data_IF_361082232242
#
_entry.id   IF_361082232242
#
_cell.length_a   1.000
_cell.length_b   1.000
_cell.length_c   1.000
_cell.angle_alpha   90.00
_cell.angle_beta   90.00
_cell.angle_gamma   90.00
#
_symmetry.space_group_name_H-M   'P 1'
#
loop_
_entity.id
_entity.type
_entity.pdbx_description
1 polymer ?
#
# COMPACT_ATOMS: atom_id res chain seq x y z
N UNK A 1 32.24 -1.29 -10.73
CA UNK A 1 32.22 -0.20 -11.67
C UNK A 1 31.33 1.37 -10.91
N UNK A 2 32.94 2.15 -10.40
CA UNK A 2 32.23 3.11 -9.62
C UNK A 2 31.97 4.63 -10.10
N UNK A 3 31.00 4.60 -11.23
CA UNK A 3 30.42 5.48 -11.88
C UNK A 3 29.24 6.23 -11.12
N UNK A 4 28.87 7.36 -10.71
CA UNK A 4 27.93 8.17 -10.49
C UNK A 4 27.05 8.14 -11.52
N UNK A 5 26.00 7.26 -11.84
CA UNK A 5 25.07 7.37 -12.21
C UNK A 5 23.48 7.81 -12.03
N UNK A 6 22.96 8.16 -13.30
CA UNK A 6 21.67 8.86 -12.76
C UNK A 6 20.89 7.70 -13.29
N UNK A 7 19.97 7.27 -12.12
CA UNK A 7 18.86 6.31 -12.27
C UNK A 7 17.53 7.15 -12.19
N UNK A 8 16.61 6.64 -13.14
CA UNK A 8 15.31 7.04 -13.29
C UNK A 8 14.53 5.77 -12.73
N UNK A 9 13.60 5.50 -11.86
CA UNK A 9 12.82 5.19 -11.78
C UNK A 9 11.49 5.09 -12.03
N UNK A 10 10.43 4.31 -12.56
CA UNK A 10 9.33 4.79 -13.07
C UNK A 10 8.21 3.57 -12.80
N UNK A 11 7.12 4.67 -11.74
CA UNK A 11 6.15 3.72 -11.44
C UNK A 11 4.66 5.12 -11.12
N UNK A 12 4.01 5.02 -12.05
CA UNK A 12 3.05 6.15 -12.15
C UNK A 12 1.78 6.17 -11.27
N UNK A 13 1.20 5.39 -10.81
CA UNK A 13 -0.07 4.86 -9.93
C UNK A 13 0.28 3.18 -9.43
N UNK A 14 0.25 3.02 -8.47
CA UNK A 14 -1.29 3.70 -7.29
C UNK A 14 -0.51 3.43 -5.78
N UNK A 15 -1.01 3.96 -5.09
CA UNK A 15 -0.27 4.27 -3.46
C UNK A 15 -0.18 2.86 -3.17
N UNK A 16 -0.31 1.69 -3.54
CA UNK A 16 0.48 0.27 -3.16
C UNK A 16 1.06 0.01 -4.31
N UNK A 17 1.28 0.45 -5.26
CA UNK A 17 2.53 0.02 -6.17
C UNK A 17 3.56 0.68 -5.90
N UNK A 18 3.62 1.86 -5.67
CA UNK A 18 4.74 3.16 -4.92
C UNK A 18 5.40 2.41 -4.23
N UNK A 19 4.31 2.01 -2.85
CA UNK A 19 4.99 1.30 -2.20
C UNK A 19 5.63 -0.02 -2.49
N UNK A 20 5.29 -0.87 -2.92
CA UNK A 20 6.00 -2.00 -3.45
C UNK A 20 7.58 -1.50 -4.21
N UNK A 21 7.65 -0.65 -4.29
CA UNK A 21 8.53 -0.20 -5.17
C UNK A 21 9.61 0.23 -4.34
N UNK A 22 9.47 1.08 -2.72
CA UNK A 22 10.35 1.11 -1.57
C UNK A 22 11.71 0.39 -1.61
N UNK A 23 11.43 -1.15 -1.46
CA UNK A 23 12.87 -1.89 -1.61
C UNK A 23 13.64 -1.74 -2.58
N UNK A 24 13.15 -1.49 -3.68
CA UNK A 24 14.51 -0.97 -4.56
C UNK A 24 14.86 0.18 -4.68
N UNK A 25 14.37 0.33 -4.20
CA UNK A 25 14.75 1.93 -3.64
C UNK A 25 16.49 2.05 -2.82
N UNK A 26 15.95 1.22 -1.73
CA UNK A 26 16.86 0.96 -0.61
C UNK A 26 18.14 -0.05 -0.90
N UNK A 27 18.04 -1.03 -1.80
CA UNK A 27 18.93 -1.94 -2.25
C UNK A 27 19.25 -1.18 -3.94
N UNK A 28 18.70 -0.10 -4.30
CA UNK A 28 19.52 0.58 -5.32
C UNK A 28 20.80 1.59 -4.83
N UNK A 29 20.03 2.41 -3.60
CA UNK A 29 21.20 3.06 -3.02
C UNK A 29 21.96 2.52 -2.14
N UNK A 30 22.26 1.41 -1.85
CA UNK A 30 23.03 0.64 -1.16
C UNK A 30 24.22 -0.01 -1.93
N UNK A 31 23.27 -0.40 -3.52
CA UNK A 31 24.83 -1.15 -4.42
C UNK A 31 25.31 0.23 -5.33
N UNK A 32 24.87 1.40 -5.23
CA UNK A 32 24.86 2.37 -5.48
C UNK A 32 25.13 3.78 -4.99
N UNK A 33 26.41 4.05 -4.10
CA UNK A 33 25.71 5.26 -2.61
C UNK A 33 25.69 6.67 -3.20
N UNK A 34 26.92 6.67 -4.43
CA UNK A 34 27.45 7.99 -5.02
C UNK A 34 26.09 8.20 -6.23
N UNK A 35 25.05 7.39 -6.47
CA UNK A 35 24.17 7.77 -7.38
C UNK A 35 23.37 8.37 -7.33
N UNK A 36 22.79 9.34 -8.53
CA UNK A 36 21.73 10.53 -8.58
C UNK A 36 20.48 9.40 -8.76
N UNK A 37 19.80 9.52 -8.14
CA UNK A 37 18.53 8.37 -7.82
C UNK A 37 17.06 9.47 -8.20
N UNK A 38 16.40 9.30 -9.02
CA UNK A 38 14.73 9.74 -9.09
C UNK A 38 13.62 8.83 -9.49
N UNK A 39 12.89 9.36 -9.13
CA UNK A 39 11.84 8.71 -9.22
C UNK A 39 10.48 9.52 -9.52
N UNK A 40 9.86 9.01 -11.24
CA UNK A 40 8.67 9.70 -11.51
C UNK A 40 7.51 9.05 -11.33
N UNK A 41 6.38 9.44 -10.19
CA UNK A 41 5.24 9.28 -9.84
C UNK A 41 4.13 10.06 -10.38
N UNK A 42 3.31 9.58 -10.23
CA UNK A 42 1.77 10.65 -9.98
C UNK A 42 1.60 11.48 -8.76
N UNK A 43 1.13 12.71 -8.71
CA UNK A 43 0.84 14.13 -7.34
C UNK A 43 0.05 12.81 -6.52
N UNK A 44 -0.77 11.88 -6.46
CA UNK A 44 -1.70 11.43 -5.54
C UNK A 44 -0.68 10.09 -4.86
N UNK A 45 0.68 9.89 -5.16
CA UNK A 45 1.81 9.19 -4.73
C UNK A 45 2.93 9.60 -4.08
N UNK A 46 2.92 10.51 -4.72
CA UNK A 46 4.16 11.66 -4.28
C UNK A 46 4.30 11.40 -2.79
N UNK A 47 3.71 11.54 -1.84
CA UNK A 47 4.01 11.62 -0.67
C UNK A 47 4.59 10.50 0.01
N UNK A 48 4.25 9.52 -0.50
CA UNK A 48 4.67 7.80 -0.40
C UNK A 48 6.60 8.12 -0.31
N UNK A 49 7.40 9.09 -1.23
CA UNK A 49 8.78 9.25 -1.48
C UNK A 49 9.37 10.34 -1.08
N UNK A 50 8.57 11.34 -1.12
CA UNK A 50 9.00 12.29 -0.65
C UNK A 50 10.17 13.07 0.36
N UNK A 51 9.85 12.38 1.19
CA UNK A 51 10.82 12.08 2.70
C UNK A 51 11.75 10.50 2.75
N UNK A 52 11.78 10.12 0.99
CA UNK A 52 12.24 8.63 0.90
C UNK A 52 13.92 9.15 1.44
N UNK A 53 14.73 8.91 2.26
CA UNK A 53 16.24 9.03 1.73
C UNK A 53 17.19 8.38 1.52
N UNK A 54 16.53 7.31 0.49
CA UNK A 54 17.08 6.70 -0.48
C UNK A 54 17.06 7.43 -2.20
N UNK A 55 16.02 8.69 -1.95
CA UNK A 55 16.21 9.24 -3.67
C UNK A 55 16.58 10.91 -3.05
N UNK A 56 17.17 11.45 -4.44
CA UNK A 56 17.62 12.70 -4.48
C UNK A 56 16.67 13.89 -5.06
N UNK A 57 15.48 12.73 -6.08
CA UNK A 57 14.40 13.61 -6.56
C UNK A 57 13.58 12.60 -6.94
N UNK A 58 11.98 13.25 -6.75
CA UNK A 58 10.73 12.95 -6.77
C UNK A 58 10.26 13.56 -8.37
N UNK A 59 9.90 13.65 -9.30
CA UNK A 59 9.29 13.56 -10.59
C UNK A 59 8.07 13.15 -10.28
N UNK A 60 7.35 14.79 -10.28
CA UNK A 60 5.72 14.62 -10.31
C UNK A 60 4.97 15.01 -11.44
N UNK A 61 4.14 13.58 -11.35
CA UNK A 61 3.14 14.32 -13.46
C UNK A 61 1.65 14.51 -12.43
N UNK A 62 0.76 15.22 -12.91
CA UNK A 62 -0.27 15.73 -12.69
C UNK A 62 -1.13 14.95 -14.09
N UNK A 63 -2.35 13.91 -13.25
CA UNK A 63 -2.85 12.73 -14.20
C UNK A 63 -3.92 13.75 -15.17
N UNK A 64 -4.75 15.40 -14.15
CA UNK A 64 -5.46 15.72 -15.08
C UNK A 64 -4.78 16.62 -15.92
N UNK A 65 -3.11 16.65 -16.45
CA UNK A 65 -2.59 17.65 -17.23
C UNK A 65 -2.32 16.37 -18.92
N UNK A 66 -2.48 15.31 -18.52
CA UNK A 66 -2.42 13.76 -19.46
C UNK A 66 -2.99 14.30 -21.16
N UNK A 67 -3.80 14.93 -21.10
CA UNK A 67 -4.86 15.10 -22.00
C UNK A 67 -4.14 16.43 -22.99
N UNK A 68 -2.92 17.46 -21.97
CA UNK A 68 -2.63 18.39 -22.66
C UNK A 68 -1.30 17.87 -23.53
N UNK A 69 -0.58 17.75 -24.61
CA UNK A 69 0.60 17.21 -25.50
C UNK A 69 1.70 18.19 -25.20
N UNK A 70 1.56 19.64 -25.24
CA UNK A 70 2.35 20.73 -24.57
C UNK A 70 2.83 20.09 -23.38
N UNK A 71 1.84 19.88 -22.65
CA UNK A 71 2.45 19.41 -20.84
C UNK A 71 3.66 18.00 -21.16
N UNK A 72 2.75 17.22 -21.69
CA UNK A 72 3.66 15.88 -21.63
C UNK A 72 5.09 16.02 -22.34
N UNK A 73 4.94 16.68 -23.79
CA UNK A 73 5.98 16.96 -24.41
C UNK A 73 7.50 17.69 -23.50
N UNK A 74 6.53 18.89 -22.82
CA UNK A 74 7.45 19.49 -21.44
C UNK A 74 8.19 18.91 -20.31
N UNK A 75 7.29 18.01 -20.26
CA UNK A 75 8.17 17.14 -19.07
C UNK A 75 9.24 15.59 -19.68
N UNK A 76 8.72 15.22 -20.58
CA UNK A 76 9.95 14.48 -21.38
C UNK A 76 11.02 15.12 -21.62
N UNK A 77 10.74 16.24 -22.32
CA UNK A 77 11.96 17.20 -22.43
C UNK A 77 12.88 17.36 -21.14
N UNK A 78 12.23 17.63 -19.92
CA UNK A 78 12.27 17.89 -18.51
C UNK A 78 13.31 16.78 -18.22
N UNK A 79 12.54 15.63 -18.39
CA UNK A 79 13.63 14.02 -18.10
C UNK A 79 14.68 13.93 -19.06
N UNK A 80 14.35 14.17 -20.22
CA UNK A 80 15.77 13.83 -21.23
C UNK A 80 16.71 14.72 -20.91
N UNK A 81 16.37 15.85 -20.76
CA UNK A 81 17.56 16.88 -19.82
C UNK A 81 18.34 16.49 -18.96
N UNK A 82 17.71 15.72 -18.40
CA UNK A 82 18.52 15.22 -16.78
C UNK A 82 19.53 14.21 -17.26
N UNK A 83 19.11 13.61 -18.29
CA UNK A 83 20.19 12.87 -18.85
C UNK A 83 20.91 11.34 -18.19
N UNK A 84 19.47 10.67 -18.28
CA UNK A 84 19.99 9.51 -17.30
C UNK A 84 20.52 8.63 -18.05
N UNK A 85 21.14 7.39 -16.74
CA UNK A 85 22.40 6.59 -18.07
C UNK A 85 21.06 5.58 -17.61
N UNK A 86 20.31 5.33 -16.81
CA UNK A 86 19.62 4.02 -16.47
C UNK A 86 18.13 4.37 -16.20
N UNK A 87 17.23 3.82 -16.72
CA UNK A 87 16.07 3.59 -16.85
C UNK A 87 15.21 2.44 -16.02
N UNK A 88 14.61 2.75 -15.15
CA UNK A 88 13.80 0.61 -14.53
C UNK A 88 12.02 1.77 -14.97
N UNK A 89 11.40 1.01 -15.64
CA UNK A 89 9.96 1.01 -15.54
C UNK A 89 9.52 0.01 -14.67
N UNK A 90 8.76 -0.09 -14.11
CA UNK A 90 7.84 -1.07 -13.28
C UNK A 90 6.68 -0.92 -13.52
N UNK A 91 5.96 -0.06 -14.64
CA UNK A 91 4.48 -0.31 -14.74
C UNK A 91 4.36 -0.61 -16.21
N UNK A 92 5.40 -0.23 -17.06
CA UNK A 92 5.21 -0.70 -18.50
C UNK A 92 4.38 -0.52 -19.24
N UNK A 93 3.31 0.62 -18.88
CA UNK A 93 1.95 0.57 -19.75
C UNK A 93 2.63 1.69 -20.68
N UNK A 94 1.75 2.19 -21.84
CA UNK A 94 2.35 2.78 -23.01
C UNK A 94 2.65 4.23 -22.52
N UNK A 95 2.42 5.07 -21.93
CA UNK A 95 2.72 6.32 -21.25
C UNK A 95 4.23 5.64 -20.20
N UNK A 96 4.52 4.94 -19.89
CA UNK A 96 5.89 4.74 -19.07
C UNK A 96 6.57 4.62 -19.99
N UNK A 97 6.42 3.28 -20.71
CA UNK A 97 7.14 2.95 -22.15
C UNK A 97 7.62 4.23 -22.68
N UNK A 98 6.68 5.09 -23.27
CA UNK A 98 7.21 6.42 -24.07
C UNK A 98 8.25 7.05 -23.13
N UNK A 99 7.57 7.34 -21.94
CA UNK A 99 8.77 8.07 -21.10
C UNK A 99 10.06 7.23 -21.01
N UNK A 100 10.09 6.10 -20.98
CA UNK A 100 11.29 5.47 -20.96
C UNK A 100 12.12 5.62 -21.88
N UNK A 101 11.57 5.17 -23.35
CA UNK A 101 12.11 5.29 -23.94
C UNK A 101 12.84 6.81 -24.76
N UNK A 102 11.84 7.93 -24.84
CA UNK A 102 11.81 9.20 -24.92
C UNK A 102 12.94 10.15 -23.99
N UNK A 103 13.05 9.06 -22.87
CA UNK A 103 14.15 9.98 -21.75
C UNK A 103 15.89 9.82 -22.35
N UNK A 104 16.26 9.10 -23.55
CA UNK A 104 17.14 8.91 -24.19
C UNK A 104 18.16 8.28 -22.90
N UNK A 105 17.71 7.63 -22.32
CA UNK A 105 18.61 6.96 -21.46
C UNK A 105 19.35 5.62 -22.59
N UNK A 106 20.72 5.00 -21.77
CA UNK A 106 21.08 3.95 -22.51
C UNK A 106 20.82 2.72 -22.27
N UNK A 107 20.97 2.69 -20.80
CA UNK A 107 19.97 1.39 -20.56
C UNK A 107 18.36 1.82 -20.02
N UNK A 108 17.84 0.77 -20.53
CA UNK A 108 16.11 0.83 -20.19
C UNK A 108 15.62 -0.58 -19.80
N UNK A 109 15.40 -0.66 -18.39
CA UNK A 109 15.06 -2.10 -17.91
C UNK A 109 13.66 -1.99 -18.20
N UNK A 110 12.72 -2.60 -18.56
CA UNK A 110 11.42 -3.21 -17.99
C UNK A 110 10.77 -4.41 -18.59
N UNK A 111 9.53 -4.70 -18.20
CA UNK A 111 9.05 -6.31 -18.20
C UNK A 111 8.39 -6.46 -19.47
N UNK A 112 8.76 -7.66 -20.02
CA UNK A 112 8.20 -8.23 -21.23
C UNK A 112 6.25 -8.42 -21.35
N UNK A 113 6.14 -7.16 -22.35
CA UNK A 113 4.65 -6.97 -22.22
C UNK A 113 4.28 -6.63 -23.68
N UNK A 114 4.33 -7.62 -24.35
CA UNK A 114 3.95 -7.97 -25.94
C UNK A 114 4.54 -6.60 -26.60
N UNK A 115 4.01 -5.63 -27.22
CA UNK A 115 4.41 -4.70 -28.28
C UNK A 115 5.20 -3.89 -27.57
N UNK A 116 4.96 -3.41 -26.22
CA UNK A 116 5.97 -2.50 -25.25
C UNK A 116 7.44 -2.89 -25.55
N UNK A 117 7.51 -4.09 -25.43
CA UNK A 117 9.13 -4.53 -25.12
C UNK A 117 10.36 -3.94 -25.56
N UNK A 118 9.78 -3.32 -26.87
CA UNK A 118 10.35 -2.68 -28.02
C UNK A 118 11.08 -1.05 -27.35
N UNK A 119 10.13 -0.94 -26.18
CA UNK A 119 11.12 0.30 -25.66
C UNK A 119 12.15 0.08 -24.84
N UNK A 120 12.55 -0.87 -24.27
CA UNK A 120 13.09 -1.89 -23.46
C UNK A 120 14.79 -2.36 -24.13
N UNK A 121 15.65 -2.19 -23.64
CA UNK A 121 16.96 -3.02 -24.29
C UNK A 121 17.60 -3.94 -22.71
N UNK A 122 16.85 -4.38 -22.01
CA UNK A 122 16.68 -5.15 -20.55
C UNK A 122 15.38 -5.63 -20.48
N UNK A 123 15.40 -6.28 -20.86
CA UNK A 123 13.98 -7.31 -20.56
C UNK A 123 13.55 -8.48 -19.67
N UNK A 124 12.91 -7.80 -18.26
CA UNK A 124 12.68 -9.08 -17.81
C UNK A 124 11.87 -9.84 -18.01
N UNK A 125 11.99 -11.27 -17.89
CA UNK A 125 11.14 -12.37 -18.38
C UNK A 125 10.27 -12.25 -17.10
N UNK A 126 8.93 -12.61 -17.32
CA UNK A 126 8.28 -13.18 -16.03
C UNK A 126 7.92 -14.79 -16.39
N UNK A 127 8.45 -15.48 -15.27
CA UNK A 127 8.36 -16.83 -15.07
C UNK A 127 6.78 -17.60 -14.97
N UNK A 128 5.94 -16.17 -15.00
CA UNK A 128 4.46 -16.61 -14.47
C UNK A 128 3.67 -17.06 -13.10
N UNK A 129 5.21 -17.70 -12.28
CA UNK A 129 4.99 -17.67 -11.13
C UNK A 129 4.38 -16.42 -10.04
N UNK A 130 2.95 -16.69 -9.42
CA UNK A 130 2.59 -15.42 -8.24
C UNK A 130 3.36 -15.37 -7.49
N UNK A 131 3.77 -14.26 -7.28
CA UNK A 131 4.92 -13.48 -5.95
C UNK A 131 4.29 -12.50 -5.32
N UNK A 132 4.64 -12.11 -4.51
CA UNK A 132 4.07 -10.66 -3.85
C UNK A 132 4.80 -9.50 -4.76
N UNK A 133 4.21 -8.65 -4.90
CA UNK A 133 4.37 -7.31 -5.88
C UNK A 133 5.54 -6.91 -5.86
N UNK A 134 6.24 -6.43 -4.58
CA UNK A 134 7.71 -6.18 -4.34
C UNK A 134 8.97 -7.26 -4.70
N UNK A 135 9.01 -8.43 -4.51
CA UNK A 135 9.31 -9.18 -4.82
C UNK A 135 9.54 -9.42 -6.83
N UNK A 136 8.08 -8.68 -6.92
CA UNK A 136 8.23 -8.65 -8.75
C UNK A 136 9.04 -7.59 -9.23
N UNK A 137 8.75 -6.83 -8.56
CA UNK A 137 9.82 -5.33 -8.71
C UNK A 137 11.23 -5.57 -8.61
N UNK A 138 11.66 -6.15 -7.96
CA UNK A 138 13.20 -6.00 -7.06
C UNK A 138 13.64 -7.19 -8.36
N UNK A 139 12.86 -8.24 -9.36
CA UNK A 139 13.16 -8.59 -10.71
C UNK A 139 13.67 -7.73 -11.29
N UNK A 140 13.88 -6.46 -11.15
CA UNK A 140 13.56 -5.39 -12.27
C UNK A 140 15.52 -5.39 -12.34
N UNK A 141 16.00 -5.54 -10.67
CA UNK A 141 17.52 -5.02 -10.31
C UNK A 141 18.79 -6.09 -10.56
N UNK A 142 17.93 -7.27 -11.45
CA UNK A 142 18.70 -8.60 -11.12
C UNK A 142 19.81 -8.32 -12.44
N UNK A 143 19.65 -8.06 -13.80
CA UNK A 143 19.99 -7.08 -14.41
C UNK A 143 21.67 -6.53 -14.06
N UNK A 144 21.45 -5.86 -12.98
CA UNK A 144 22.09 -5.27 -12.15
C UNK A 144 23.36 -5.61 -10.98
N UNK A 145 23.32 -7.07 -10.64
CA UNK A 145 23.78 -7.47 -9.96
C UNK A 145 23.49 -7.67 -8.78
N UNK A 146 22.11 -6.94 -8.30
CA UNK A 146 21.49 -6.57 -7.31
C UNK A 146 20.10 -8.16 -7.21
N UNK A 147 20.48 -8.53 -5.80
CA UNK A 147 19.76 -9.66 -5.34
C UNK A 147 20.08 -9.86 -4.04
N UNK A 148 18.60 -10.24 -2.97
CA UNK A 148 19.03 -10.90 -1.80
C UNK A 148 18.41 -10.00 -1.03
N UNK A 149 17.39 -8.86 -1.00
CA UNK A 149 17.26 -7.87 -0.43
C UNK A 149 16.15 -7.83 0.50
N UNK A 150 16.00 -7.50 1.42
CA UNK A 150 14.81 -7.23 2.34
C UNK A 150 13.68 -6.89 1.40
N UNK A 151 12.39 -7.13 1.62
CA UNK A 151 11.26 -6.73 1.17
C UNK A 151 10.16 -6.07 1.66
N UNK A 152 10.71 -5.49 3.04
CA UNK A 152 10.25 -4.10 3.83
C UNK A 152 9.71 -2.82 3.05
N UNK A 153 8.59 -2.47 3.32
CA UNK A 153 8.10 -1.24 2.50
C UNK A 153 8.69 -0.15 3.47
N UNK A 154 9.59 0.69 2.75
CA UNK A 154 9.95 2.42 3.47
C UNK A 154 8.43 3.49 2.98
N UNK A 155 7.99 4.19 4.06
CA UNK A 155 7.44 5.05 4.24
C UNK A 155 7.77 6.20 5.63
N UNK A 156 8.58 7.44 4.84
CA UNK A 156 8.78 7.90 6.14
C UNK A 156 7.95 8.97 5.95
N UNK A 157 7.19 9.59 7.21
CA UNK A 157 6.21 10.52 7.61
C UNK A 157 7.17 12.06 8.23
N UNK A 158 6.87 12.93 8.02
CA UNK A 158 6.89 13.90 8.56
C UNK A 158 6.37 14.50 9.93
N UNK A 159 7.53 15.56 11.28
CA UNK A 159 6.99 15.71 11.89
C UNK A 159 5.79 16.38 12.64
N UNK A 160 5.20 16.91 11.42
CA UNK A 160 3.72 17.57 11.54
C UNK A 160 3.09 16.34 11.65
N UNK A 161 3.09 15.81 10.63
CA UNK A 161 1.91 14.20 10.94
C UNK A 161 2.25 13.62 12.01
N UNK A 162 3.48 13.44 12.74
CA UNK A 162 3.62 13.05 13.99
C UNK A 162 2.39 13.60 15.10
N UNK A 163 2.74 14.90 15.23
CA UNK A 163 2.02 16.32 15.96
C UNK A 163 0.36 15.82 15.96
N UNK A 164 0.62 16.10 14.63
CA UNK A 164 -1.17 15.51 14.00
C UNK A 164 -2.09 14.54 14.48
N UNK A 165 -1.32 13.08 14.50
CA UNK A 165 -1.41 12.17 15.52
C UNK A 165 -1.79 12.17 16.48
N UNK A 166 -0.41 12.22 17.42
CA UNK A 166 -0.47 12.65 19.14
C UNK A 166 -1.54 13.26 18.94
N UNK A 167 -2.23 14.80 18.56
CA UNK A 167 -3.36 15.43 18.66
C UNK A 167 -4.38 14.80 18.49
N UNK A 168 -4.99 14.12 17.04
CA UNK A 168 -5.55 13.27 17.13
C UNK A 168 -6.29 12.52 18.14
N UNK A 169 -5.31 11.56 18.80
CA UNK A 169 -5.35 10.46 19.52
C UNK A 169 -5.40 11.37 20.84
N UNK A 170 -4.88 12.16 21.64
CA UNK A 170 -5.25 12.90 22.65
C UNK A 170 -6.49 13.27 22.70
N UNK A 171 -7.20 14.19 21.49
CA UNK A 171 -8.52 14.70 21.60
C UNK A 171 -9.65 13.89 21.50
N UNK A 172 -9.23 12.42 21.04
CA UNK A 172 -9.92 11.36 20.91
C UNK A 172 -10.27 10.79 22.34
N UNK A 173 -9.60 11.02 23.27
CA UNK A 173 -9.37 10.14 24.91
C UNK A 173 -8.85 9.14 24.21
N UNK A 174 -7.89 8.74 23.67
CA UNK A 174 -7.34 7.40 23.70
C UNK A 174 -5.78 7.25 24.87
N UNK A 175 -5.87 6.72 25.40
CA UNK A 175 -4.69 6.19 26.29
C UNK A 175 -3.56 5.29 25.87
N UNK A 176 -2.64 5.37 26.50
CA UNK A 176 -1.29 4.85 25.91
C UNK A 176 -1.66 3.20 26.05
N UNK A 177 -2.72 2.84 26.96
CA UNK A 177 -2.62 1.26 27.39
C UNK A 177 -3.87 0.85 26.38
N UNK A 178 -4.33 1.61 25.66
CA UNK A 178 -5.82 1.15 24.89
C UNK A 178 -5.06 0.20 23.65
N UNK A 179 -5.74 -0.88 23.49
CA UNK A 179 -6.19 -1.38 22.14
C UNK A 179 -6.25 -0.77 20.83
N UNK A 180 -5.35 0.16 20.46
CA UNK A 180 -5.87 0.81 19.48
C UNK A 180 -5.49 -0.10 17.77
N UNK A 181 -7.58 -0.38 16.98
CA UNK A 181 -7.63 -1.12 16.27
C UNK A 181 -7.88 0.43 14.89
N UNK A 182 -6.91 0.00 13.77
CA UNK A 182 -7.54 0.48 12.56
C UNK A 182 -8.37 0.09 12.03
N UNK A 183 -9.64 0.41 10.97
CA UNK A 183 -10.88 -0.34 10.56
C UNK A 183 -10.95 0.67 9.18
N UNK A 184 -10.70 0.35 8.06
CA UNK A 184 -10.77 0.64 6.72
C UNK A 184 -11.79 0.21 6.09
N UNK A 185 -12.72 0.44 5.79
CA UNK A 185 -14.25 -0.05 5.06
C UNK A 185 -14.14 0.14 4.00
N UNK A 186 -13.49 1.54 3.49
CA UNK A 186 -13.06 1.74 1.85
C UNK A 186 -12.55 1.28 1.01
N UNK A 187 -13.24 1.39 -0.31
CA UNK A 187 -11.99 0.85 -0.99
C UNK A 187 -12.68 2.05 -2.43
N UNK A 188 -11.64 2.01 -3.29
CA UNK A 188 -12.30 2.80 -4.59
C UNK A 188 -12.83 1.84 -5.01
N UNK A 189 -13.35 1.23 -5.36
CA UNK A 189 -14.12 0.14 -6.31
C UNK A 189 -14.76 -0.60 -4.95
N UNK A 190 -16.41 -0.33 -5.35
CA UNK A 190 -17.09 -0.99 -4.75
C UNK A 190 -17.04 -2.82 -4.48
N UNK A 191 -17.14 -3.34 -5.79
CA UNK A 191 -16.63 -4.28 -5.62
C UNK A 191 -15.69 -5.22 -5.13
N UNK A 192 -14.92 -4.50 -4.03
CA UNK A 192 -13.76 -4.69 -2.82
C UNK A 192 -14.16 -4.21 -1.48
N UNK A 193 -15.44 -3.82 -1.88
CA UNK A 193 -15.79 -3.40 -0.03
C UNK A 193 -16.80 -4.50 0.35
N UNK A 194 -16.22 -5.07 1.90
CA UNK A 194 -17.09 -6.06 2.19
C UNK A 194 -18.01 -5.09 3.42
N UNK A 195 -19.74 -5.54 3.43
CA UNK A 195 -20.53 -4.98 3.64
C UNK A 195 -20.46 -3.95 5.12
N UNK A 196 -21.14 -2.62 4.90
CA UNK A 196 -21.05 -2.09 6.11
C UNK A 196 -21.33 -2.48 7.38
N UNK A 197 -22.24 -3.52 6.72
CA UNK A 197 -23.42 -4.04 8.31
C UNK A 197 -22.17 -4.64 8.77
N UNK A 198 -21.42 -5.21 7.82
CA UNK A 198 -20.40 -6.36 8.44
C UNK A 198 -19.25 -6.37 9.01
N UNK A 199 -18.75 -4.60 8.57
CA UNK A 199 -17.90 -4.00 9.88
C UNK A 199 -18.15 -3.44 10.80
N UNK A 200 -19.53 -2.95 10.79
CA UNK A 200 -20.03 -1.96 12.04
C UNK A 200 -20.13 -3.59 13.05
N UNK A 201 -21.01 -4.84 13.03
CA UNK A 201 -20.98 -5.61 14.07
C UNK A 201 -19.29 -6.18 14.21
N UNK A 202 -18.65 -5.91 13.18
CA UNK A 202 -17.33 -6.46 13.56
C UNK A 202 -16.55 -5.46 14.63
N UNK A 203 -16.98 -4.31 14.65
CA UNK A 203 -15.89 -3.24 15.28
C UNK A 203 -16.90 -2.83 16.52
N UNK A 204 -17.88 -2.93 16.63
CA UNK A 204 -18.86 -3.31 18.13
C UNK A 204 -18.41 -4.58 18.64
N UNK A 205 -18.01 -5.39 18.04
CA UNK A 205 -17.78 -6.57 18.85
C UNK A 205 -16.43 -6.51 19.59
N UNK A 206 -15.40 -5.69 18.65
CA UNK A 206 -13.87 -5.24 19.47
C UNK A 206 -13.65 -4.33 20.69
N UNK A 207 -14.59 -3.46 20.08
CA UNK A 207 -15.63 -2.78 21.79
C UNK A 207 -15.60 -3.25 22.69
N UNK A 208 -16.65 -4.31 22.62
CA UNK A 208 -16.87 -4.75 23.67
C UNK A 208 -16.36 -5.98 24.10
N UNK A 209 -15.95 -6.61 23.56
CA UNK A 209 -14.82 -7.50 24.06
C UNK A 209 -13.19 -7.65 24.24
N UNK A 210 -12.83 -6.13 23.89
CA UNK A 210 -11.58 -6.31 24.05
C UNK A 210 -11.17 -4.97 24.73
N UNK A 211 -12.24 -4.20 24.74
CA UNK A 211 -12.33 -2.26 25.42
C UNK A 211 -11.39 -1.41 24.13
N UNK A 212 -11.38 -2.10 22.70
CA UNK A 212 -10.28 -1.92 21.81
C UNK A 212 -11.23 -0.56 21.47
N UNK A 213 -10.00 0.69 21.68
CA UNK A 213 -10.15 1.78 20.44
C UNK A 213 -10.30 1.69 18.69
N UNK A 214 -11.56 1.77 18.78
CA UNK A 214 -11.55 0.99 17.21
C UNK A 214 -11.40 2.99 16.46
N UNK A 215 -10.66 3.13 15.44
CA UNK A 215 -10.64 3.89 14.81
C UNK A 215 -11.06 3.44 13.01
N UNK A 216 -11.93 4.09 12.46
CA UNK A 216 -12.30 4.00 11.33
C UNK A 216 -11.84 5.55 10.13
N UNK A 217 -11.13 5.07 9.13
CA UNK A 217 -10.28 5.58 8.46
C UNK A 217 -10.58 5.72 6.92
N UNK A 218 -10.84 6.67 6.43
CA UNK A 218 -11.21 6.72 5.12
C UNK A 218 -10.22 7.92 4.30
N UNK A 219 -10.24 7.81 2.76
CA UNK A 219 -9.34 8.52 1.90
C UNK A 219 -10.75 9.81 1.37
N UNK A 220 -10.10 10.45 0.26
CA UNK A 220 -10.59 11.74 -0.08
C UNK A 220 -11.76 11.20 -1.11
N UNK A 221 -13.45 11.76 -0.48
CA UNK A 221 -14.47 10.88 -0.85
C UNK A 221 -15.05 9.71 -0.33
N UNK A 222 -14.44 9.14 0.36
CA UNK A 222 -14.75 8.02 0.77
C UNK A 222 -15.58 8.22 2.36
N UNK A 223 -15.81 9.88 2.83
CA UNK A 223 -16.63 9.81 4.03
C UNK A 223 -17.89 9.33 4.27
N UNK A 224 -18.77 9.60 3.46
CA UNK A 224 -19.95 8.51 3.49
C UNK A 224 -20.08 7.39 4.13
N UNK A 225 -18.61 6.34 3.93
CA UNK A 225 -18.88 4.88 3.64
C UNK A 225 -18.59 4.96 5.30
N UNK A 226 -17.87 5.02 5.51
CA UNK A 226 -17.31 5.40 7.02
C UNK A 226 -18.94 6.02 8.07
N UNK A 227 -19.29 6.65 7.55
CA UNK A 227 -20.51 7.36 8.35
C UNK A 227 -21.69 6.02 8.29
N UNK A 228 -21.35 5.70 7.16
CA UNK A 228 -22.66 4.38 7.24
C UNK A 228 -22.50 3.12 8.12
N UNK A 229 -20.84 3.14 7.81
CA UNK A 229 -20.44 2.20 9.24
C UNK A 229 -21.12 2.63 10.42
N UNK A 230 -20.61 3.99 10.69
CA UNK A 230 -20.74 4.53 12.45
C UNK A 230 -22.25 4.48 12.67
N UNK A 231 -23.30 4.62 11.51
CA UNK A 231 -24.77 4.35 12.00
C UNK A 231 -25.15 3.36 12.04
N UNK A 232 -24.62 2.24 11.97
CA UNK A 232 -25.15 1.12 11.66
C UNK A 232 -24.76 0.00 13.08
N UNK A 233 -23.58 1.34 14.00
CA UNK A 233 -22.81 0.29 15.13
C UNK A 233 -23.62 0.74 16.24
N UNK A 234 -23.60 0.07 17.49
CA UNK A 234 -24.12 -0.04 18.52
C UNK A 234 -23.22 0.52 19.48
N UNK A 235 -21.59 0.49 18.85
CA UNK A 235 -20.43 1.27 20.32
C UNK A 235 -20.59 2.18 19.50
N UNK A 236 -19.25 3.57 19.94
CA UNK A 236 -19.17 4.46 19.33
C UNK A 236 -17.22 4.33 18.87
N UNK A 237 -17.33 4.02 17.67
CA UNK A 237 -15.49 4.31 17.10
C UNK A 237 -15.20 5.60 17.23
N UNK A 238 -13.75 6.14 17.19
CA UNK A 238 -13.39 6.77 16.39
C UNK A 238 -13.06 7.03 15.05
N UNK A 239 -13.42 8.50 14.88
CA UNK A 239 -13.49 8.77 13.24
C UNK A 239 -12.49 9.21 13.04
N UNK A 240 -11.24 8.94 11.83
CA UNK A 240 -10.28 9.73 11.63
C UNK A 240 -10.66 11.04 11.55
N UNK A 241 -9.71 12.43 11.52
CA UNK A 241 -9.66 13.32 11.02
C UNK A 241 -9.53 13.16 9.27
N UNK A 242 -10.17 14.23 8.83
CA UNK A 242 -9.69 14.38 7.44
C UNK A 242 -8.24 14.49 6.69
N UNK A 243 -7.81 13.65 6.37
CA UNK A 243 -6.28 13.76 6.36
C UNK A 243 -6.08 14.53 4.86
N UNK A 244 -5.28 15.61 4.44
CA UNK A 244 -4.62 16.43 3.86
C UNK A 244 -3.71 15.84 2.77
N UNK A 245 -3.06 14.65 3.43
CA UNK A 245 -1.84 13.94 2.95
C UNK A 245 -1.75 12.45 3.25
N UNK A 246 -0.45 11.60 2.88
CA UNK A 246 -0.44 10.11 3.19
C UNK A 246 0.35 10.57 4.17
N UNK A 247 0.90 11.39 4.87
CA UNK A 247 1.85 11.42 5.76
C UNK A 247 0.70 11.56 7.31
N UNK A 248 -0.11 12.27 6.92
CA UNK A 248 -1.34 12.51 8.14
C UNK A 248 -1.88 11.14 8.49
N UNK A 249 -2.46 10.59 7.35
CA UNK A 249 -2.63 8.95 7.25
C UNK A 249 -1.61 7.81 7.74
N UNK A 250 -0.59 8.04 6.94
CA UNK A 250 0.70 7.38 7.56
C UNK A 250 0.89 7.62 9.10
N UNK A 251 0.81 8.69 9.98
CA UNK A 251 0.82 8.66 11.69
C UNK A 251 -0.04 8.18 12.07
N UNK A 252 -1.62 8.71 11.87
CA UNK A 252 -2.75 7.90 12.03
C UNK A 252 -2.15 6.33 12.29
N UNK A 253 -2.04 5.47 11.42
CA UNK A 253 -1.97 3.96 11.32
C UNK A 253 -0.59 3.93 11.71
N UNK A 254 0.32 4.55 11.90
CA UNK A 254 1.12 4.04 12.92
C UNK A 254 0.93 4.49 14.18
N UNK A 255 0.24 4.99 14.84
CA UNK A 255 -0.24 5.06 16.55
C UNK A 255 -1.29 4.14 16.48
N UNK A 256 -2.02 3.24 15.68
CA UNK A 256 -2.50 2.17 15.63
C UNK A 256 -2.01 0.81 15.99
N UNK A 257 -2.68 -0.60 16.94
CA UNK A 257 -1.69 -1.33 16.62
C UNK A 257 -1.98 -2.49 16.08
N UNK A 258 -3.12 -2.43 15.19
CA UNK A 258 -3.69 -3.70 13.64
C UNK A 258 -4.57 -2.83 13.24
N UNK A 259 -4.18 -3.07 12.00
CA UNK A 259 -5.38 -2.57 10.71
C UNK A 259 -6.11 -3.88 10.16
N UNK A 260 -7.26 -3.41 10.18
CA UNK A 260 -8.83 -4.46 9.53
C UNK A 260 -9.04 -3.91 8.30
N UNK A 261 -9.19 -4.08 7.36
CA UNK A 261 -9.59 -3.67 5.85
C UNK A 261 -9.44 -4.28 4.58
N UNK A 262 -10.39 -3.58 3.75
CA UNK A 262 -10.55 -4.07 2.76
C UNK A 262 -8.99 -3.98 1.96
N UNK A 263 -9.11 -4.63 0.58
CA UNK A 263 -7.74 -4.69 -0.40
C UNK A 263 -7.85 -3.40 -0.63
N UNK A 264 -6.83 -2.58 -0.54
CA UNK A 264 -6.67 -1.03 -0.59
C UNK A 264 -5.49 -0.09 -0.24
N UNK A 265 -5.24 1.26 -0.73
CA UNK A 265 -3.88 1.54 -0.36
C UNK A 265 -3.94 1.88 0.42
N UNK A 266 -4.52 1.99 1.96
CA UNK A 266 -4.48 2.17 3.43
C UNK A 266 -3.93 0.80 4.22
N UNK A 267 -3.72 0.03 3.30
CA UNK A 267 -3.48 -1.64 3.94
C UNK A 267 -1.91 -1.82 3.90
N UNK A 268 -1.55 -1.12 2.85
CA UNK A 268 -0.32 -0.94 2.33
C UNK A 268 0.63 0.11 3.10
N UNK A 269 0.28 1.20 3.53
CA UNK A 269 0.76 2.44 4.12
C UNK A 269 0.54 1.43 5.64
N UNK A 270 -0.54 0.91 6.09
CA UNK A 270 -0.27 0.24 7.94
C UNK A 270 0.94 -0.75 7.41
N UNK A 271 1.24 -1.63 6.24
CA UNK A 271 2.18 -2.32 6.33
C UNK A 271 3.82 -1.67 6.18
N UNK A 272 3.65 -0.71 5.65
CA UNK A 272 4.66 0.08 5.70
C UNK A 272 5.13 1.01 7.19
N UNK A 273 4.09 1.09 7.42
CA UNK A 273 4.06 1.82 9.33
C UNK A 273 4.56 0.32 10.26
N UNK A 274 4.72 -0.84 10.00
CA UNK A 274 4.80 -1.96 10.50
C UNK A 274 3.61 -2.58 11.54
N UNK A 275 2.43 -2.43 10.90
CA UNK A 275 1.46 -2.99 11.86
C UNK A 275 0.97 -3.75 11.15
N UNK A 276 0.55 -4.90 12.11
CA UNK A 276 0.11 -6.40 11.56
C UNK A 276 -1.91 -5.78 10.67
N UNK A 277 -1.85 -6.74 9.83
CA UNK A 277 -2.69 -6.59 9.10
C UNK A 277 -3.55 -7.83 8.78
N UNK A 278 -4.98 -7.40 8.90
CA UNK A 278 -6.12 -8.30 8.52
C UNK A 278 -6.54 -7.95 7.38
N UNK A 279 -6.62 -8.54 6.33
CA UNK A 279 -6.64 -8.04 4.82
C UNK A 279 -8.24 -8.91 4.60
N UNK A 280 -9.28 -8.19 3.78
CA UNK A 280 -10.61 -8.88 3.40
C UNK A 280 -10.71 -8.80 1.86
N UNK A 281 -10.40 -9.95 0.94
CA UNK A 281 -9.97 -9.79 -0.22
C UNK A 281 -11.62 -10.31 -1.28
N UNK A 282 -11.73 -9.45 -1.73
CA UNK A 282 -12.89 -9.73 -2.86
C UNK A 282 -11.97 -10.42 -4.16
N UNK A 283 -12.22 -10.25 -5.35
CA UNK A 283 -11.71 -10.62 -6.35
C UNK A 283 -10.36 -11.00 -6.67
N UNK A 284 -9.75 -10.33 -5.93
CA UNK A 284 -7.91 -10.05 -6.14
C UNK A 284 -7.25 -11.46 -6.08
N UNK A 285 -6.06 -11.27 -6.16
CA UNK A 285 -5.25 -12.36 -5.86
C UNK A 285 -4.46 -11.98 -4.59
N UNK A 286 -4.79 -12.75 -3.24
CA UNK A 286 -3.98 -12.29 -2.20
C UNK A 286 -2.33 -12.32 -2.39
N UNK A 287 -1.79 -13.36 -2.70
CA UNK A 287 -0.51 -14.18 -2.77
C UNK A 287 0.23 -12.94 -3.33
N UNK A 288 -0.33 -12.14 -4.30
CA UNK A 288 0.43 -10.31 -4.68
C UNK A 288 0.50 -9.46 -3.85
N UNK A 289 -0.16 -9.67 -2.96
CA UNK A 289 -1.06 -7.94 -1.99
C UNK A 289 -0.97 -8.24 -0.53
N UNK A 290 -0.63 -9.39 -0.48
CA UNK A 290 -0.04 -9.92 0.79
C UNK A 290 1.05 -9.81 1.20
N UNK A 291 1.77 -9.11 2.35
CA UNK A 291 2.84 -9.15 2.65
C UNK A 291 3.53 -10.81 3.19
N UNK A 292 4.64 -11.50 2.55
CA UNK A 292 4.96 -12.70 2.85
C UNK A 292 5.10 -13.35 4.34
N UNK A 293 4.83 -12.40 5.31
CA UNK A 293 5.06 -12.83 6.66
C UNK A 293 3.28 -12.88 7.41
N UNK A 294 3.66 -14.56 7.38
CA UNK A 294 1.76 -14.87 7.66
C UNK A 294 1.58 -14.70 9.24
N UNK A 295 2.81 -14.59 10.16
CA UNK A 295 2.27 -14.27 11.33
C UNK A 295 1.93 -13.01 11.98
N UNK A 296 2.07 -12.19 10.83
CA UNK A 296 1.78 -10.87 11.06
C UNK A 296 0.79 -10.04 10.33
N UNK A 297 0.42 -10.64 9.01
CA UNK A 297 -0.25 -10.18 7.41
C UNK A 297 -1.15 -11.25 7.26
N UNK A 298 -2.59 -11.70 7.69
CA UNK A 298 -3.55 -12.23 7.53
C UNK A 298 -4.68 -11.73 6.42
N UNK A 299 -5.27 -13.06 5.93
CA UNK A 299 -6.38 -12.49 4.37
C UNK A 299 -7.44 -13.14 4.62
N UNK A 300 -8.54 -13.03 4.35
CA UNK A 300 -10.13 -13.56 4.14
C UNK A 300 -10.25 -13.84 2.39
N UNK A 301 -10.26 -14.66 2.04
CA UNK A 301 -11.09 -14.96 0.61
C UNK A 301 -11.70 -16.19 0.43
N UNK A 302 -12.92 -16.17 -0.13
CA UNK A 302 -13.65 -17.33 -0.26
C UNK A 302 -13.40 -17.99 -1.69
N UNK A 303 -13.09 -19.11 -1.94
CA UNK A 303 -13.61 -19.56 -2.75
C UNK A 303 -15.50 -19.47 -3.58
N UNK A 304 -15.54 -18.74 -4.79
CA UNK A 304 -16.92 -18.74 -5.67
C UNK A 304 -16.59 -19.64 -7.09
N UNK A 305 -18.22 -19.90 -7.47
CA UNK A 305 -18.15 -20.27 -8.85
C UNK A 305 -18.71 -19.00 -9.04
N UNK A 306 -17.84 -18.58 -9.74
CA UNK A 306 -17.78 -17.04 -10.20
C UNK A 306 -17.06 -17.35 -11.35
N UNK A 307 -17.73 -16.73 -12.63
CA UNK A 307 -17.17 -16.33 -13.79
C UNK A 307 -16.13 -15.53 -13.62
N UNK A 308 -14.73 -15.98 -14.56
CA UNK A 308 -13.80 -15.43 -13.98
C UNK A 308 -14.12 -13.30 -14.28
N UNK A 309 -13.75 -13.14 -12.86
CA UNK A 309 -13.95 -12.07 -12.53
C UNK A 309 -12.80 -11.14 -12.93
N UNK A 310 -11.72 -11.40 -13.99
CA UNK A 310 -10.99 -10.85 -14.47
C UNK A 310 -11.61 -10.17 -15.89
N UNK A 311 -12.70 -10.53 -16.31
CA UNK A 311 -13.43 -10.40 -17.71
C UNK A 311 -14.58 -9.61 -17.05
N UNK A 312 -14.99 -9.44 -15.92
CA UNK A 312 -16.48 -8.74 -15.37
C UNK A 312 -16.08 -7.34 -14.62
N UNK A 313 -14.48 -7.25 -14.17
CA UNK A 313 -13.65 -6.48 -13.55
C UNK A 313 -14.59 -5.36 -12.72
N UNK A 314 -15.20 -4.67 -13.73
CA UNK A 314 -15.97 -3.55 -13.39
C UNK A 314 -17.42 -3.42 -13.65
N UNK A 315 -18.43 -5.06 -13.81
CA UNK A 315 -19.84 -5.13 -13.77
C UNK A 315 -19.85 -5.98 -12.34
N UNK A 316 -19.21 -6.32 -12.12
CA UNK A 316 -19.75 -7.70 -10.57
C UNK A 316 -20.89 -6.69 -9.97
N UNK A 317 -21.67 -7.42 -9.55
CA UNK A 317 -23.12 -6.55 -8.78
C UNK A 317 -22.96 -7.33 -7.56
N UNK A 318 -22.80 -8.88 -7.85
CA UNK A 318 -23.30 -10.05 -7.21
C UNK A 318 -22.27 -9.97 -5.68
N UNK A 319 -21.55 -9.27 -5.34
CA UNK A 319 -20.43 -9.73 -4.71
C UNK A 319 -20.06 -10.79 -3.78
N UNK A 320 -20.26 -12.17 -4.23
CA UNK A 320 -20.52 -12.93 -3.48
C UNK A 320 -19.48 -13.84 -2.95
N UNK A 321 -17.99 -13.23 -3.56
CA UNK A 321 -17.17 -13.33 -2.88
C UNK A 321 -16.69 -12.89 -1.34
N UNK A 322 -17.61 -11.96 -1.04
CA UNK A 322 -17.12 -10.82 -0.31
C UNK A 322 -18.61 -11.31 0.38
N UNK A 323 -19.63 -11.67 0.10
CA UNK A 323 -20.69 -12.12 1.28
C UNK A 323 -20.96 -13.23 1.57
N UNK A 324 -19.48 -14.21 1.16
CA UNK A 324 -19.18 -15.33 1.69
C UNK A 324 -18.36 -15.11 2.80
N UNK A 325 -17.67 -14.20 3.12
CA UNK A 325 -17.55 -13.67 4.50
C UNK A 325 -17.84 -13.34 5.25
N UNK A 326 -17.86 -14.65 6.88
CA UNK A 326 -18.83 -13.43 8.09
C UNK A 326 -18.20 -12.92 8.78
N UNK A 327 -18.68 -12.57 10.03
CA UNK A 327 -18.17 -11.76 10.76
C UNK A 327 -16.84 -12.78 11.62
N UNK A 328 -17.86 -13.47 11.50
CA UNK A 328 -16.91 -14.86 12.84
C UNK A 328 -15.84 -15.56 12.37
N UNK A 329 -15.55 -15.65 10.62
CA UNK A 329 -14.52 -15.65 9.99
C UNK A 329 -13.29 -14.73 10.25
N UNK A 330 -13.97 -13.45 10.53
CA UNK A 330 -12.79 -12.40 10.86
C UNK A 330 -12.60 -12.24 11.92
N UNK A 331 -13.61 -12.59 13.02
CA UNK A 331 -12.89 -12.56 14.60
C UNK A 331 -11.89 -14.12 14.77
N UNK A 332 -12.39 -15.25 14.27
CA UNK A 332 -11.26 -16.39 13.96
C UNK A 332 -9.92 -15.76 13.84
N UNK A 333 -9.92 -15.09 12.76
CA UNK A 333 -8.53 -14.72 12.32
C UNK A 333 -7.76 -13.78 12.96
N UNK A 334 -8.47 -12.98 13.43
CA UNK A 334 -8.41 -11.91 14.68
C UNK A 334 -7.50 -12.66 15.78
N UNK A 335 -8.47 -13.81 16.80
CA UNK A 335 -8.01 -13.86 17.57
C UNK A 335 -6.34 -15.14 17.26
N UNK A 336 -6.60 -15.63 16.01
CA UNK A 336 -5.35 -16.36 15.32
C UNK A 336 -3.94 -15.57 15.52
N UNK A 337 -4.21 -14.55 14.75
CA UNK A 337 -3.13 -13.28 14.78
C UNK A 337 -2.54 -13.04 16.13
N UNK A 338 -3.78 -12.54 17.00
CA UNK A 338 -3.54 -12.36 18.48
C UNK A 338 -2.28 -13.48 18.94
N UNK A 339 -2.29 -14.39 18.48
CA UNK A 339 -1.67 -16.05 19.26
C UNK A 339 -0.31 -15.73 18.70
N UNK A 340 -0.69 -15.62 17.17
CA UNK A 340 0.96 -15.46 16.63
C UNK A 340 1.26 -14.17 16.87
N UNK A 341 0.83 -13.37 17.27
CA UNK A 341 1.82 -12.04 17.62
C UNK A 341 2.41 -12.67 19.12
N UNK A 342 1.57 -12.71 20.04
CA UNK A 342 2.10 -13.55 21.24
C UNK A 342 3.34 -14.43 20.77
N UNK A 343 3.38 -15.17 20.27
CA UNK A 343 4.44 -16.41 20.36
C UNK A 343 5.66 -15.49 19.39
N UNK A 344 5.33 -14.54 18.91
CA UNK A 344 6.74 -13.51 18.28
C UNK A 344 6.85 -12.69 19.27
N UNK A 345 6.97 -12.53 20.68
CA UNK A 345 7.19 -11.44 21.64
C UNK A 345 7.49 -10.94 21.37
N UNK A 346 6.22 -9.88 20.91
CA UNK A 346 5.39 -8.28 20.64
C UNK A 346 5.19 -8.00 21.58
N UNK A 347 5.82 -7.35 22.81
CA UNK A 347 5.72 -7.37 24.28
C UNK A 347 4.51 -6.25 24.29
N UNK A 348 4.13 -4.99 23.30
CA UNK A 348 3.41 -3.86 24.02
C UNK A 348 2.27 -4.47 22.81
N UNK A 349 2.16 -5.25 22.48
CA UNK A 349 0.51 -6.14 22.10
C UNK A 349 0.07 -6.76 23.03
N UNK A 350 1.17 -7.32 23.58
CA UNK A 350 0.64 -9.01 24.20
C UNK A 350 0.63 -8.17 25.31
N UNK A 351 0.76 -7.21 26.10
CA UNK A 351 0.57 -6.56 27.17
C UNK A 351 -0.93 -5.65 27.39
N UNK A 352 -1.30 -5.03 25.79
CA UNK A 352 -2.50 -4.60 25.71
C UNK A 352 -3.69 -5.91 25.72
N UNK A 353 -3.07 -6.58 25.57
CA UNK A 353 -4.35 -7.91 25.48
C UNK A 353 -4.60 -8.76 26.41
N UNK A 354 -3.24 -8.53 27.34
CA UNK A 354 -3.49 -10.10 28.54
C UNK A 354 -4.43 -8.96 29.26
N UNK A 355 -4.60 -7.87 29.92
CA UNK A 355 -5.57 -7.22 30.87
C UNK A 355 -7.11 -7.31 30.35
N UNK A 356 -6.82 -7.77 28.96
CA UNK A 356 -8.47 -7.43 28.43
C UNK A 356 -9.42 -9.19 28.04
N UNK A 357 -8.21 -10.68 28.61
CA UNK A 357 -8.65 -11.68 28.41
C UNK A 357 -8.84 -12.17 29.42
N UNK A 358 -8.98 -11.84 30.77
CA UNK A 358 -9.09 -12.36 32.10
C UNK A 358 -10.65 -11.69 32.92
N UNK A 359 -11.52 -11.80 32.01
CA UNK A 359 -12.87 -11.70 32.77
C UNK A 359 -13.82 -12.40 31.71
#
# INVERSE_FOLDING_TARGET
MNYSQKILLIQLRRIGDVLMCTPTLRALREHFPKSYIAFLTEKESSDLLTLNPYLDEVIVLERGKYRNPLYCLKKIWQIRKKRFDLVIDFLGNPRSAYISFLSGAKCRVGFNLRLRRFFYNVIIKNNGKRKYAAVHKMEALKPLGIEGFDMKLDFFISDEAKIFSERFFQENGVGQNNLIICISPTSRRHFRRWSSEKFARLADWLISQFKASVVLVWGPGEKKVVEKVNDLMKEEPIISWETENLFQLGAILRGCDLYIGNDNGTKHIAVAMGKPTITIYGPHDPVSWTYPDPSRHKFLKKKVDCPDCDKIKHKCTELSCLDKITVEDVQKVFLQLLKDLKKNEERRFVEKTEHLAVD
#
